data_IF_824372324104
#
_entry.id   IF_824372324104
#
_cell.length_a   1.000
_cell.length_b   1.000
_cell.length_c   1.000
_cell.angle_alpha   90.00
_cell.angle_beta   90.00
_cell.angle_gamma   90.00
#
_symmetry.space_group_name_H-M   'P 1'
#
loop_
_entity.id
_entity.type
_entity.pdbx_description
1 polymer ?
#
# COMPACT_ATOMS: atom_id res chain seq x y z
N UNK A 1 9.32 -28.38 -21.36
CA UNK A 1 9.62 -26.78 -20.59
C UNK A 1 8.35 -26.97 -20.06
N UNK A 2 8.56 -26.92 -18.60
CA UNK A 2 7.73 -26.36 -17.78
C UNK A 2 7.10 -25.40 -17.91
N UNK A 3 5.87 -25.55 -18.10
CA UNK A 3 4.86 -23.93 -18.39
C UNK A 3 4.92 -23.22 -16.93
N UNK A 4 5.66 -22.32 -16.99
CA UNK A 4 5.62 -20.96 -15.84
C UNK A 4 4.81 -20.34 -15.84
N UNK A 5 3.63 -20.63 -15.01
CA UNK A 5 2.58 -19.45 -14.48
C UNK A 5 2.57 -18.39 -14.52
N UNK A 6 4.02 -17.68 -14.18
CA UNK A 6 4.19 -16.18 -14.40
C UNK A 6 2.93 -15.34 -15.27
N UNK A 7 2.67 -14.39 -15.53
CA UNK A 7 2.23 -13.36 -15.91
C UNK A 7 2.89 -12.82 -16.41
N UNK A 8 3.26 -12.55 -17.90
CA UNK A 8 4.03 -12.10 -18.96
C UNK A 8 3.80 -10.77 -19.31
N UNK A 9 2.52 -10.67 -19.43
CA UNK A 9 2.08 -9.26 -19.65
C UNK A 9 0.51 -9.12 -19.56
N UNK A 10 0.17 -7.71 -18.86
CA UNK A 10 -1.36 -7.63 -18.74
C UNK A 10 -1.73 -6.31 -20.00
N UNK A 11 -2.73 -6.64 -20.27
CA UNK A 11 -3.37 -5.39 -21.46
C UNK A 11 -4.44 -4.84 -20.69
N UNK A 12 -4.43 -3.44 -20.62
CA UNK A 12 -6.07 -3.13 -19.89
C UNK A 12 -6.67 -2.39 -21.00
N UNK A 13 -8.22 -2.10 -20.48
CA UNK A 13 -9.11 -1.69 -22.06
C UNK A 13 -8.40 -0.87 -22.21
N UNK A 14 -7.85 -0.02 -21.91
CA UNK A 14 -7.40 1.65 -22.46
C UNK A 14 -6.57 1.42 -23.45
N UNK A 15 -5.82 0.43 -23.38
CA UNK A 15 -4.64 -0.13 -24.06
C UNK A 15 -3.16 -0.29 -23.71
N UNK A 16 -3.01 0.45 -22.36
CA UNK A 16 -1.83 0.29 -21.33
C UNK A 16 -1.78 -1.22 -21.41
N UNK A 17 -0.23 -1.78 -21.43
CA UNK A 17 0.47 -2.72 -21.49
C UNK A 17 1.35 -2.71 -20.43
N UNK A 18 1.48 -3.44 -19.88
CA UNK A 18 2.01 -4.09 -18.61
C UNK A 18 3.30 -5.58 -18.67
N UNK A 19 4.08 -5.71 -19.04
CA UNK A 19 5.52 -6.68 -19.21
C UNK A 19 5.74 -6.86 -18.40
N UNK A 20 6.35 -8.20 -17.83
CA UNK A 20 7.32 -8.51 -16.76
C UNK A 20 8.39 -9.72 -17.37
N UNK A 21 9.32 -9.48 -16.59
CA UNK A 21 10.84 -9.99 -16.61
C UNK A 21 10.90 -10.93 -15.55
N UNK A 22 11.20 -12.22 -15.40
CA UNK A 22 11.74 -13.00 -14.34
C UNK A 22 13.51 -13.09 -14.23
N UNK A 23 13.80 -13.55 -13.32
CA UNK A 23 15.43 -14.48 -13.18
C UNK A 23 14.74 -16.28 -12.90
N UNK A 24 15.68 -16.93 -12.52
CA UNK A 24 15.72 -18.20 -12.29
C UNK A 24 14.84 -18.40 -11.13
N UNK A 25 14.67 -17.54 -10.07
CA UNK A 25 13.75 -17.84 -8.81
C UNK A 25 12.73 -17.39 -8.83
N UNK A 26 12.37 -16.78 -10.28
CA UNK A 26 10.81 -16.35 -10.26
C UNK A 26 10.50 -14.52 -9.66
N UNK A 27 11.32 -13.86 -9.21
CA UNK A 27 11.12 -12.96 -8.83
C UNK A 27 11.08 -11.94 -9.98
N UNK A 28 10.96 -10.66 -10.03
CA UNK A 28 10.11 -9.80 -10.93
C UNK A 28 11.71 -8.84 -11.06
N UNK A 29 12.37 -9.24 -12.30
CA UNK A 29 13.36 -8.21 -12.39
C UNK A 29 13.18 -6.75 -13.64
N UNK A 30 12.09 -6.86 -14.21
CA UNK A 30 11.93 -5.46 -15.33
C UNK A 30 10.27 -5.61 -15.22
N UNK A 31 9.96 -4.54 -15.14
CA UNK A 31 8.59 -4.21 -15.67
C UNK A 31 8.54 -3.04 -16.71
N UNK A 32 8.17 -3.43 -17.68
CA UNK A 32 7.65 -2.44 -18.87
C UNK A 32 6.51 -1.77 -19.03
N UNK A 33 6.19 -0.89 -18.64
CA UNK A 33 4.90 -0.15 -18.52
C UNK A 33 4.89 0.94 -20.06
N UNK A 34 3.81 0.28 -20.45
CA UNK A 34 3.77 1.68 -22.16
C UNK A 34 3.22 3.24 -21.63
N UNK A 35 2.76 3.34 -20.51
CA UNK A 35 2.85 4.76 -20.27
C UNK A 35 3.84 5.41 -18.56
N UNK A 36 3.83 4.37 -18.02
CA UNK A 36 5.15 4.66 -16.80
C UNK A 36 6.52 4.32 -17.26
N UNK A 37 6.85 3.98 -18.30
CA UNK A 37 8.37 3.39 -18.63
C UNK A 37 8.85 1.98 -17.95
N UNK A 38 10.20 2.17 -17.76
CA UNK A 38 10.67 0.87 -17.51
C UNK A 38 11.08 0.94 -15.67
N UNK A 39 10.60 -0.19 -15.37
CA UNK A 39 11.06 -0.35 -13.68
C UNK A 39 12.47 -1.40 -13.83
N UNK A 40 13.32 -1.56 -13.19
CA UNK A 40 14.59 -2.57 -13.04
C UNK A 40 14.91 -2.61 -11.74
N UNK A 41 14.44 -4.37 -11.12
CA UNK A 41 15.11 -4.75 -9.71
C UNK A 41 16.06 -5.52 -9.56
N UNK A 42 17.29 -5.26 -8.69
CA UNK A 42 18.28 -6.19 -8.68
C UNK A 42 18.07 -6.58 -6.87
N UNK A 43 18.37 -7.82 -7.00
CA UNK A 43 18.41 -8.42 -5.23
C UNK A 43 19.46 -9.49 -5.20
N UNK A 44 20.01 -9.60 -3.69
CA UNK A 44 20.83 -10.02 -3.22
C UNK A 44 20.60 -11.90 -3.55
N UNK A 45 21.54 -13.08 -2.91
CA UNK A 45 21.33 -14.03 -2.83
C UNK A 45 20.80 -14.69 -2.17
N UNK A 46 20.00 -13.71 -1.16
CA UNK A 46 18.68 -14.00 -0.16
C UNK A 46 17.67 -14.26 -0.62
N UNK A 47 17.34 -13.23 -2.05
CA UNK A 47 16.40 -12.74 -2.18
C UNK A 47 15.70 -11.47 -2.11
N UNK A 48 16.20 -10.53 -0.86
CA UNK A 48 16.25 -9.20 -0.60
C UNK A 48 16.53 -8.27 -2.02
N UNK A 49 15.22 -7.10 -1.45
CA UNK A 49 15.57 -5.91 -3.00
C UNK A 49 17.04 -4.94 -3.10
N UNK A 50 17.97 -5.48 -3.36
CA UNK A 50 19.25 -4.08 -3.35
C UNK A 50 18.89 -3.01 -4.05
N UNK A 51 18.33 -3.11 -5.37
CA UNK A 51 18.26 -1.32 -5.60
C UNK A 51 16.66 -1.53 -6.73
N UNK A 52 16.21 -0.61 -6.40
CA UNK A 52 15.00 -0.49 -7.83
C UNK A 52 15.28 0.82 -9.23
N UNK A 53 15.40 1.00 -9.94
CA UNK A 53 15.46 2.03 -10.96
C UNK A 53 14.29 2.19 -11.79
N UNK A 54 14.17 3.26 -12.41
CA UNK A 54 13.43 4.33 -13.18
C UNK A 54 13.81 4.71 -14.29
N UNK A 55 13.31 4.28 -15.40
CA UNK A 55 14.20 4.36 -16.63
C UNK A 55 15.47 4.70 -16.91
N UNK A 56 16.21 4.20 -15.82
CA UNK A 56 17.50 3.67 -15.83
C UNK A 56 17.89 4.51 -14.41
N UNK A 57 17.17 5.22 -14.21
CA UNK A 57 17.54 6.11 -12.83
C UNK A 57 17.32 5.26 -11.67
N UNK A 58 18.28 5.30 -10.55
CA UNK A 58 18.32 4.48 -8.97
C UNK A 58 17.20 5.65 -8.61
N UNK A 59 16.28 5.16 -8.09
CA UNK A 59 15.12 5.67 -7.35
C UNK A 59 15.24 4.77 -5.93
N UNK A 60 15.67 3.82 -5.49
CA UNK A 60 15.28 3.20 -4.32
C UNK A 60 17.35 1.94 -4.29
N UNK A 61 17.46 2.20 -2.96
CA UNK A 61 18.74 1.43 -2.65
C UNK A 61 18.44 1.26 -0.96
N UNK A 62 18.80 -0.41 -1.27
CA UNK A 62 18.67 -0.84 0.25
C UNK A 62 20.08 -1.78 0.77
N UNK A 63 20.15 -1.52 1.90
CA UNK A 63 21.11 -2.70 2.68
C UNK A 63 20.01 -3.15 3.72
N UNK A 64 20.90 -4.18 4.31
CA UNK A 64 20.32 -5.33 5.10
C UNK A 64 21.37 -6.01 6.44
N UNK A 65 20.90 -6.15 7.41
CA UNK A 65 21.49 -6.60 8.35
C UNK A 65 21.77 -7.88 8.35
N UNK A 66 22.23 -9.07 8.72
CA UNK A 66 22.69 -10.57 9.38
C UNK A 66 21.38 -11.17 9.80
N UNK A 67 20.15 -10.53 10.05
CA UNK A 67 19.01 -11.35 10.38
C UNK A 67 17.51 -10.97 9.31
N UNK A 68 18.38 -9.99 7.97
CA UNK A 68 17.11 -9.96 7.08
C UNK A 68 16.45 -8.19 7.46
N UNK A 69 16.86 -7.65 8.75
CA UNK A 69 16.08 -6.47 8.52
C UNK A 69 17.02 -5.20 7.55
N UNK A 70 16.09 -4.40 7.49
CA UNK A 70 16.69 -3.18 6.63
C UNK A 70 17.93 -1.87 7.10
N UNK A 71 18.86 -1.92 6.89
CA UNK A 71 19.73 -1.43 7.63
C UNK A 71 20.10 0.04 6.99
N UNK A 72 19.54 0.41 6.11
CA UNK A 72 19.38 1.80 5.35
C UNK A 72 18.37 1.63 4.31
N UNK A 73 17.34 2.37 3.95
CA UNK A 73 16.96 2.45 2.54
C UNK A 73 17.06 4.55 2.28
N UNK A 74 17.96 4.43 0.97
CA UNK A 74 17.76 5.58 0.16
C UNK A 74 18.61 6.35 1.57
N UNK A 75 19.91 5.99 1.63
CA UNK A 75 20.51 6.75 2.43
C UNK A 75 20.15 7.20 4.06
N UNK A 76 18.57 6.54 4.54
CA UNK A 76 18.27 6.95 5.66
C UNK A 76 18.33 5.38 6.62
N UNK A 77 19.09 5.50 7.77
CA UNK A 77 19.08 4.06 8.65
C UNK A 77 18.02 4.17 9.35
N UNK A 78 18.07 2.71 9.74
CA UNK A 78 17.11 1.87 10.53
C UNK A 78 18.00 1.50 11.47
N UNK A 79 17.99 1.36 12.90
CA UNK A 79 18.37 0.72 14.14
C UNK A 79 17.35 0.08 14.66
N UNK A 80 17.67 -1.35 15.57
CA UNK A 80 16.86 -2.22 15.59
C UNK A 80 17.45 -2.41 17.44
N UNK A 81 16.43 -2.99 18.19
CA UNK A 81 16.88 -3.55 19.90
C UNK A 81 17.77 -4.60 19.80
N UNK A 82 18.62 -4.48 20.68
CA UNK A 82 19.71 -4.96 20.64
C UNK A 82 19.20 -6.75 21.62
N UNK A 83 17.88 -6.64 21.96
CA UNK A 83 17.85 -8.08 22.36
C UNK A 83 16.53 -8.79 21.16
N UNK A 84 15.61 -7.81 21.34
CA UNK A 84 14.37 -8.20 20.23
C UNK A 84 15.25 -7.61 18.50
N UNK A 85 15.65 -8.28 18.23
CA UNK A 85 16.54 -7.98 16.70
C UNK A 85 15.56 -7.36 15.51
N UNK A 86 14.66 -7.94 15.36
CA UNK A 86 13.32 -7.26 14.66
C UNK A 86 12.94 -5.88 15.36
N UNK A 87 12.83 -5.66 15.85
CA UNK A 87 12.07 -4.22 16.98
C UNK A 87 12.62 -2.98 16.81
N UNK A 88 12.15 -2.50 15.72
CA UNK A 88 12.34 -1.12 14.99
C UNK A 88 12.79 -0.12 16.09
N UNK A 89 13.80 0.66 16.19
CA UNK A 89 14.19 1.27 17.74
C UNK A 89 14.26 3.41 17.54
N UNK A 90 14.57 3.36 16.11
CA UNK A 90 15.18 4.22 15.26
C UNK A 90 15.22 4.19 13.87
N UNK A 91 14.46 5.39 13.56
CA UNK A 91 14.51 5.61 11.94
C UNK A 91 14.29 6.78 11.18
N UNK A 92 15.49 7.03 10.45
CA UNK A 92 16.26 8.38 10.34
C UNK A 92 16.64 8.88 11.39
N UNK A 93 17.41 8.29 12.53
CA UNK A 93 17.06 9.26 13.64
C UNK A 93 16.35 9.53 14.45
N UNK A 94 15.25 9.55 14.31
CA UNK A 94 14.16 9.42 14.96
C UNK A 94 13.75 8.42 15.92
N UNK A 95 13.77 8.38 16.77
CA UNK A 95 13.29 7.60 17.99
C UNK A 95 11.87 7.01 17.95
N UNK A 96 11.84 5.44 17.99
CA UNK A 96 10.11 4.98 17.93
C UNK A 96 10.18 3.93 19.90
N UNK A 97 9.04 4.52 20.27
CA UNK A 97 8.74 4.04 21.75
C UNK A 97 7.32 3.31 21.51
N UNK A 98 7.94 2.08 22.36
CA UNK A 98 6.44 1.25 22.14
C UNK A 98 6.16 0.95 24.00
N UNK A 99 4.89 0.50 24.09
CA UNK A 99 3.98 -0.04 24.93
C UNK A 99 4.63 -1.67 25.62
N UNK A 100 4.02 -1.91 27.07
CA UNK A 100 4.77 -3.38 27.49
C UNK A 100 4.03 -4.23 25.99
N UNK A 101 3.10 -4.10 25.53
CA UNK A 101 2.47 -5.25 24.72
C UNK A 101 3.41 -4.97 23.19
N UNK A 102 4.34 -3.91 22.67
CA UNK A 102 5.04 -3.66 21.76
C UNK A 102 4.08 -2.93 20.99
N UNK A 103 3.62 -2.30 21.10
CA UNK A 103 2.82 -1.35 20.41
C UNK A 103 3.31 -0.34 20.10
N UNK A 104 3.72 0.43 18.78
CA UNK A 104 4.72 2.04 19.07
C UNK A 104 3.51 3.27 19.88
N UNK A 105 4.43 3.86 20.60
CA UNK A 105 3.50 4.96 20.97
C UNK A 105 3.70 6.40 20.27
N UNK A 106 5.05 6.41 19.64
CA UNK A 106 6.04 7.69 18.97
C UNK A 106 6.55 6.51 17.77
N UNK A 107 6.15 7.20 16.92
CA UNK A 107 6.47 7.00 15.24
C UNK A 107 6.51 8.10 14.45
N UNK A 108 7.76 8.42 13.80
CA UNK A 108 8.34 10.06 12.81
C UNK A 108 7.42 10.91 13.63
N UNK A 109 7.11 11.12 14.71
CA UNK A 109 6.87 12.09 14.79
C UNK A 109 5.18 12.46 15.05
N UNK A 110 4.28 11.24 14.84
CA UNK A 110 3.46 10.82 15.51
C UNK A 110 3.01 10.31 16.80
N UNK A 111 1.87 10.26 17.33
CA UNK A 111 1.64 9.93 18.72
C UNK A 111 0.65 8.76 18.36
N UNK A 112 0.52 8.05 19.00
CA UNK A 112 -0.14 6.27 18.91
C UNK A 112 -1.02 6.11 20.67
N UNK A 113 -2.08 5.63 20.55
CA UNK A 113 -2.91 5.30 22.03
C UNK A 113 -3.32 4.05 21.61
N UNK A 114 -3.12 3.25 22.70
CA UNK A 114 -3.53 1.83 22.39
C UNK A 114 -4.98 1.72 22.94
N UNK A 115 -5.73 0.52 22.72
CA UNK A 115 -6.79 -0.38 23.73
C UNK A 115 -6.60 -2.07 23.52
N UNK A 116 -6.91 -2.49 24.37
CA UNK A 116 -7.65 -3.92 24.41
C UNK A 116 -6.49 -4.67 23.54
N UNK A 117 -5.41 -4.05 24.26
CA UNK A 117 -4.05 -4.86 23.43
C UNK A 117 -3.77 -4.19 22.31
N UNK A 118 -4.55 -4.69 21.41
CA UNK A 118 -3.51 -4.14 19.81
C UNK A 118 -4.54 -3.24 18.82
N UNK A 119 -5.42 -2.30 19.59
CA UNK A 119 -6.44 -1.65 18.86
C UNK A 119 -5.93 -0.44 19.50
N UNK A 120 -6.13 0.08 17.68
CA UNK A 120 -5.06 1.33 17.55
C UNK A 120 -6.59 2.49 18.27
N UNK A 121 -6.66 2.97 19.31
CA UNK A 121 -7.34 3.59 19.70
C UNK A 121 -7.25 5.85 19.15
N UNK A 122 -6.05 6.24 18.62
CA UNK A 122 -5.64 7.28 18.55
C UNK A 122 -4.46 7.20 17.67
N UNK A 123 -4.50 7.95 16.51
CA UNK A 123 -3.17 8.68 15.60
C UNK A 123 -3.43 10.06 15.66
N UNK A 124 -2.19 10.39 16.63
CA UNK A 124 -2.68 11.81 16.55
C UNK A 124 -4.46 12.48 17.14
N UNK A 125 -4.62 12.79 16.13
CA UNK A 125 -5.94 13.57 16.63
C UNK A 125 -7.24 12.80 15.88
N UNK A 126 -6.84 11.43 15.45
CA UNK A 126 -7.80 10.58 14.52
C UNK A 126 -8.00 10.08 15.75
N UNK A 127 -9.17 9.83 15.60
CA UNK A 127 -9.60 8.60 16.58
C UNK A 127 -10.70 7.29 15.98
N UNK A 128 -10.25 6.38 16.42
CA UNK A 128 -10.75 4.74 15.68
C UNK A 128 -12.01 4.39 16.70
N UNK A 129 -12.65 3.39 16.34
CA UNK A 129 -13.77 2.61 17.06
C UNK A 129 -14.05 1.55 16.48
N UNK A 130 -13.97 0.30 17.79
CA UNK A 130 -14.20 -1.44 17.12
C UNK A 130 -15.69 -1.96 17.57
N UNK A 131 -16.03 -2.46 17.11
CA UNK A 131 -16.89 -3.59 17.30
C UNK A 131 -16.18 -4.62 18.69
N UNK A 132 -17.21 -5.48 18.89
CA UNK A 132 -16.95 -7.02 19.60
C UNK A 132 -15.93 -8.02 18.73
N UNK A 133 -15.59 -7.85 17.37
CA UNK A 133 -14.60 -8.36 17.15
C UNK A 133 -13.33 -8.16 16.56
N UNK A 134 -13.32 -6.86 17.05
CA UNK A 134 -12.04 -6.22 16.90
C UNK A 134 -12.36 -5.34 15.44
N UNK A 135 -13.21 -5.59 14.56
CA UNK A 135 -13.46 -5.16 13.28
C UNK A 135 -13.50 -3.50 13.79
N UNK A 136 -12.90 -2.84 12.68
CA UNK A 136 -13.08 -1.25 13.05
C UNK A 136 -14.34 -0.60 12.55
N UNK A 137 -15.15 0.50 13.80
CA UNK A 137 -16.55 0.57 13.15
C UNK A 137 -16.47 2.20 12.36
N UNK A 138 -15.48 2.94 13.03
CA UNK A 138 -15.41 4.46 12.52
C UNK A 138 -14.21 4.23 12.48
N UNK A 139 -13.54 6.06 11.92
CA UNK A 139 -12.56 6.49 11.87
C UNK A 139 -13.07 8.57 12.61
N UNK A 140 -12.69 9.40 13.40
CA UNK A 140 -12.84 10.43 13.67
C UNK A 140 -11.60 10.79 12.65
N UNK A 141 -11.56 12.09 11.77
CA UNK A 141 -10.67 12.56 11.12
C UNK A 141 -10.99 14.40 10.84
N UNK A 142 -10.18 15.02 12.15
CA UNK A 142 -11.00 16.59 11.56
C UNK A 142 -12.36 16.97 12.41
N UNK A 143 -12.62 16.17 13.32
CA UNK A 143 -13.41 16.12 13.56
C UNK A 143 -15.13 15.49 13.24
N UNK A 144 -14.63 14.93 11.40
CA UNK A 144 -15.55 14.52 10.69
C UNK A 144 -15.80 13.03 10.96
N UNK A 145 -16.68 12.26 11.14
CA UNK A 145 -16.94 10.90 11.81
C UNK A 145 -16.97 10.26 10.23
N UNK A 146 -16.48 9.18 9.89
CA UNK A 146 -16.37 8.42 9.28
C UNK A 146 -17.17 6.89 9.55
N UNK A 147 -18.18 6.31 9.41
CA UNK A 147 -18.72 5.35 9.86
C UNK A 147 -18.82 4.06 8.71
N UNK A 148 -18.28 2.75 9.04
CA UNK A 148 -18.60 2.06 8.31
C UNK A 148 -19.50 0.89 8.56
N UNK A 149 -20.47 0.46 7.33
CA UNK A 149 -20.97 -0.67 7.66
C UNK A 149 -20.52 -2.00 7.25
N UNK A 150 -21.03 -2.65 7.86
CA UNK A 150 -19.93 -4.24 7.72
C UNK A 150 -20.75 -5.19 7.35
N UNK A 151 -20.11 -6.27 6.86
CA UNK A 151 -20.55 -7.78 6.85
C UNK A 151 -19.29 -8.55 7.13
N UNK A 152 -19.41 -9.07 8.55
CA UNK A 152 -17.98 -9.50 9.02
C UNK A 152 -17.21 -8.36 9.29
N UNK A 153 -15.53 -8.73 8.22
CA UNK A 153 -15.38 -7.65 8.36
C UNK A 153 -14.68 -6.98 6.72
N UNK A 154 -15.78 -7.34 5.71
CA UNK A 154 -16.14 -6.82 5.02
C UNK A 154 -16.97 -5.20 4.70
N UNK A 155 -16.63 -4.49 4.32
CA UNK A 155 -16.86 -2.96 4.29
C UNK A 155 -18.25 -3.05 3.28
N UNK A 156 -19.23 -3.00 3.88
CA UNK A 156 -20.20 -2.46 2.43
C UNK A 156 -20.40 -1.11 1.92
N UNK A 157 -20.26 -0.11 2.96
CA UNK A 157 -20.35 1.26 2.95
C UNK A 157 -19.73 2.19 3.57
N UNK A 158 -19.34 3.05 3.84
CA UNK A 158 -18.94 3.72 4.21
C UNK A 158 -19.25 5.44 3.99
N UNK A 159 -19.58 6.29 5.22
CA UNK A 159 -20.21 7.24 5.15
C UNK A 159 -19.50 8.04 6.11
N UNK A 160 -19.62 9.85 5.48
CA UNK A 160 -18.99 10.84 6.22
C UNK A 160 -19.58 11.97 5.29
N UNK A 161 -20.27 13.09 6.24
CA UNK A 161 -19.82 14.72 5.89
C UNK A 161 -21.06 14.94 4.96
N UNK A 162 -22.17 14.17 4.57
CA UNK A 162 -22.80 13.86 3.62
C UNK A 162 -22.63 13.60 2.10
N UNK A 163 -21.20 12.63 2.46
CA UNK A 163 -20.44 11.86 1.54
C UNK A 163 -20.97 9.91 1.64
N UNK A 164 -20.95 9.11 0.48
CA UNK A 164 -20.87 7.62 0.70
C UNK A 164 -19.97 6.90 0.08
N UNK A 165 -19.15 6.12 0.03
CA UNK A 165 -18.75 5.46 -0.58
C UNK A 165 -19.25 3.50 -0.50
N UNK A 166 -19.35 3.46 -1.42
CA UNK A 166 -19.82 1.55 -1.57
C UNK A 166 -18.75 1.12 -2.51
N UNK A 167 -18.17 0.29 -1.93
CA UNK A 167 -17.41 -0.78 -2.13
C UNK A 167 -17.92 -1.78 -3.55
N UNK A 168 -17.10 -1.84 -4.54
CA UNK A 168 -17.67 -3.27 -5.71
C UNK A 168 -16.49 -4.41 -5.39
N UNK A 169 -17.10 -5.22 -5.04
CA UNK A 169 -16.51 -6.42 -5.19
C UNK A 169 -16.61 -6.98 -6.44
N UNK A 170 -15.52 -8.11 -6.84
CA UNK A 170 -15.28 -9.07 -7.68
C UNK A 170 -15.68 -10.52 -7.30
N UNK A 171 -15.72 -11.42 -8.51
CA UNK A 171 -16.17 -12.73 -7.53
C UNK A 171 -14.97 -13.58 -6.42
N UNK A 172 -13.93 -12.88 -6.40
CA UNK A 172 -13.11 -13.33 -5.30
C UNK A 172 -12.76 -12.47 -3.74
N UNK A 173 -13.91 -11.32 -4.32
CA UNK A 173 -14.12 -10.50 -2.74
C UNK A 173 -12.96 -9.43 -3.08
N UNK A 174 -12.36 -9.30 -4.01
CA UNK A 174 -11.27 -8.30 -4.25
C UNK A 174 -12.25 -6.94 -4.48
N UNK A 175 -11.60 -5.83 -4.05
CA UNK A 175 -12.16 -4.54 -4.64
C UNK A 175 -11.97 -3.95 -6.01
N UNK A 176 -13.22 -4.27 -7.13
CA UNK A 176 -12.85 -3.79 -8.30
C UNK A 176 -12.86 -2.43 -8.85
N UNK A 177 -13.87 -1.39 -7.79
CA UNK A 177 -14.34 -0.50 -7.52
C UNK A 177 -15.25 0.04 -6.31
N UNK A 178 -15.53 1.54 -7.15
CA UNK A 178 -16.25 2.14 -6.41
C UNK A 178 -17.74 2.73 -6.78
N UNK A 179 -18.53 2.81 -5.59
CA UNK A 179 -19.67 3.83 -5.98
C UNK A 179 -19.63 4.95 -5.12
N UNK A 180 -19.01 6.61 -5.35
CA UNK A 180 -18.71 7.55 -4.89
C UNK A 180 -20.05 8.64 -5.46
N UNK A 181 -21.05 8.90 -4.18
CA UNK A 181 -21.95 9.63 -4.20
C UNK A 181 -23.33 9.31 -5.63
N UNK A 182 -22.92 7.98 -5.27
CA UNK A 182 -24.05 7.14 -6.23
C UNK A 182 -23.30 7.19 -7.78
N UNK A 183 -22.38 8.07 -8.04
CA UNK A 183 -21.64 7.37 -9.26
C UNK A 183 -20.33 6.21 -9.16
N UNK A 184 -20.46 5.43 -9.83
CA UNK A 184 -19.34 4.70 -9.88
C UNK A 184 -18.08 4.92 -10.49
N UNK A 185 -17.28 4.04 -10.50
CA UNK A 185 -15.53 4.16 -10.70
C UNK A 185 -15.26 3.34 -10.70
N UNK A 186 -13.96 2.70 -11.38
CA UNK A 186 -13.71 1.23 -11.76
C UNK A 186 -12.38 1.13 -11.57
N UNK A 187 -11.71 0.48 -11.11
CA UNK A 187 -10.15 0.53 -10.84
C UNK A 187 -9.46 -0.34 -11.78
N UNK A 188 -8.31 0.12 -12.41
CA UNK A 188 -7.44 -0.93 -13.01
C UNK A 188 -6.17 -1.20 -12.00
N UNK A 189 -5.89 -2.49 -12.19
CA UNK A 189 -5.15 -2.92 -11.59
C UNK A 189 -3.61 -3.33 -12.03
N UNK A 190 -2.37 -3.05 -11.23
CA UNK A 190 -1.05 -4.05 -12.01
C UNK A 190 -1.41 -5.90 -11.51
N UNK A 191 -0.12 -6.46 -11.48
CA UNK A 191 -0.01 -7.78 -11.29
C UNK A 191 -0.34 -7.79 -9.76
N UNK A 192 0.18 -6.87 -8.78
CA UNK A 192 0.69 -6.59 -7.29
C UNK A 192 -1.42 -6.36 -6.53
N UNK A 193 -2.01 -5.68 -7.49
CA UNK A 193 -3.13 -5.57 -7.06
C UNK A 193 -3.89 -4.30 -6.49
N UNK A 194 -2.46 -3.39 -7.09
CA UNK A 194 -1.93 -1.80 -6.89
C UNK A 194 -3.37 -0.92 -7.49
N UNK A 195 -4.37 -0.33 -7.43
CA UNK A 195 -4.77 0.83 -8.48
C UNK A 195 -3.96 1.54 -9.31
N UNK A 196 -3.93 1.59 -10.10
CA UNK A 196 -2.68 2.44 -10.97
C UNK A 196 -3.49 3.25 -12.38
N UNK A 197 -5.00 3.07 -12.24
CA UNK A 197 -5.92 4.00 -12.16
C UNK A 197 -7.51 3.61 -12.43
N UNK A 198 -8.13 4.85 -11.84
CA UNK A 198 -9.35 4.97 -12.31
C UNK A 198 -10.31 5.18 -13.07
N UNK A 199 -11.76 4.06 -14.16
CA UNK A 199 -12.09 5.64 -14.36
C UNK A 199 -13.53 5.65 -14.26
N UNK A 200 -14.25 6.40 -14.93
CA UNK A 200 -15.58 6.81 -14.64
C UNK A 200 -16.85 5.74 -15.13
N UNK A 201 -17.77 6.02 -15.50
CA UNK A 201 -18.64 5.42 -15.97
C UNK A 201 -18.86 5.33 -17.12
N UNK A 202 -18.39 6.13 -18.21
CA UNK A 202 -17.94 6.36 -19.24
C UNK A 202 -16.30 5.75 -19.73
N UNK A 203 -15.74 4.89 -18.69
CA UNK A 203 -14.25 4.04 -19.22
C UNK A 203 -13.35 5.47 -19.13
N UNK A 204 -13.66 6.51 -19.31
CA UNK A 204 -12.68 7.94 -19.38
C UNK A 204 -11.72 7.54 -17.69
N UNK A 205 -10.18 7.63 -18.27
CA UNK A 205 -9.38 7.28 -17.11
C UNK A 205 -9.65 9.05 -16.48
N UNK A 206 -10.05 8.70 -15.07
CA UNK A 206 -9.98 10.47 -13.95
C UNK A 206 -8.77 10.32 -13.23
N UNK A 207 -8.23 9.44 -12.71
CA UNK A 207 -7.62 9.55 -11.92
C UNK A 207 -6.02 8.72 -12.24
N UNK A 208 -4.51 8.57 -12.40
CA UNK A 208 -3.48 7.68 -12.14
C UNK A 208 -2.83 7.67 -11.25
N UNK A 209 -1.85 6.62 -10.28
CA UNK A 209 -1.43 6.24 -9.72
C UNK A 209 -0.12 5.44 -10.40
N UNK A 210 1.22 5.74 -9.61
CA UNK A 210 2.31 4.51 -9.73
C UNK A 210 2.81 4.60 -7.69
N UNK A 211 3.53 3.11 -8.14
CA UNK A 211 4.06 2.75 -6.90
C UNK A 211 5.41 2.87 -6.69
N UNK A 212 5.95 2.65 -5.88
CA UNK A 212 7.86 2.15 -5.62
C UNK A 212 7.91 0.68 -5.01
N UNK A 213 8.40 -0.08 -5.15
CA UNK A 213 8.53 -1.22 -4.83
C UNK A 213 8.54 -1.48 -3.23
N UNK A 214 8.09 -0.27 -2.40
CA UNK A 214 7.53 -0.43 -0.90
C UNK A 214 6.12 0.08 -0.79
N UNK A 215 5.31 0.40 -1.83
CA UNK A 215 4.05 -0.01 -2.31
C UNK A 215 3.51 2.16 -1.99
N UNK A 216 4.77 2.97 -2.19
CA UNK A 216 4.74 4.25 -1.68
C UNK A 216 3.86 5.23 -3.05
N UNK A 217 2.68 5.47 -3.04
CA UNK A 217 1.98 5.96 -3.91
C UNK A 217 2.02 7.36 -4.03
N UNK A 218 2.10 7.45 -5.41
CA UNK A 218 2.64 9.24 -6.44
C UNK A 218 0.92 9.08 -7.49
N UNK A 219 0.31 10.35 -7.00
CA UNK A 219 -0.47 10.69 -8.04
C UNK A 219 0.14 11.06 -8.81
N UNK A 220 -0.49 10.55 -10.50
CA UNK A 220 0.69 11.11 -11.63
C UNK A 220 -0.32 11.71 -12.32
N UNK A 221 -1.97 11.41 -12.42
CA UNK A 221 -2.89 12.44 -12.56
C UNK A 221 -3.71 12.23 -11.97
N UNK A 222 -4.85 13.45 -11.91
CA UNK A 222 -6.10 13.49 -11.30
C UNK A 222 -7.26 14.55 -11.86
N UNK A 223 -7.70 13.83 -12.72
CA UNK A 223 -8.89 14.86 -13.62
C UNK A 223 -10.18 14.51 -12.62
N UNK A 224 -10.86 13.96 -11.25
CA UNK A 224 -11.50 13.40 -10.74
C UNK A 224 -12.65 14.92 -10.46
N UNK A 225 -11.77 15.96 -9.81
CA UNK A 225 -12.46 17.09 -9.43
C UNK A 225 -12.61 16.57 -8.33
N UNK A 226 -12.32 15.91 -7.03
CA UNK A 226 -13.09 15.63 -5.86
C UNK A 226 -11.64 15.26 -4.72
#
# INVERSE_FOLDING_TARGET
MASTQLVRQIVLSDGRRISYEYDAEERITKVTDSIDGVTEYTYDVLGQLLTEKHDGVVVNTMTYDNYGNIESKDGKAYAYDATWKDLLTSYDGQSITYDAQGNPTSYLGHTLTWEKGRQLKNFDNTIYTYNANSIRTSKTVNGVKHTYTLDGSKILRETWGGNTIIPMYDNKDAVCGIIYNSEPYYFFKNLQGDVIAIADKQAKVVAKYSYDAWGVCSVVEDTSGC
#
